data_IF_293554881992
#
_entry.id   IF_293554881992
#
_cell.length_a   1.000
_cell.length_b   1.000
_cell.length_c   1.000
_cell.angle_alpha   90.00
_cell.angle_beta   90.00
_cell.angle_gamma   90.00
#
_symmetry.space_group_name_H-M   'P 1'
#
loop_
_entity.id
_entity.type
_entity.pdbx_description
1 polymer ?
#
# COMPACT_ATOMS: atom_id res chain seq x y z
N UNK A 1 13.83 -12.91 -6.06
CA UNK A 1 14.69 -13.41 -5.41
C UNK A 1 14.54 -14.94 -4.72
N UNK A 2 15.74 -15.45 -4.32
CA UNK A 2 15.62 -16.83 -4.10
C UNK A 2 14.98 -17.19 -2.41
N UNK A 3 14.38 -17.39 -1.93
CA UNK A 3 14.04 -18.25 -0.48
C UNK A 3 14.21 -19.37 -0.05
N UNK A 4 15.66 -20.01 -0.79
CA UNK A 4 16.10 -21.06 -0.14
C UNK A 4 16.75 -21.76 -1.44
N UNK A 5 16.96 -22.99 -1.34
CA UNK A 5 17.58 -23.74 -2.34
C UNK A 5 16.58 -24.46 -3.17
N UNK A 6 15.36 -24.50 -3.14
CA UNK A 6 14.65 -25.27 -4.26
C UNK A 6 13.54 -23.94 -4.57
N UNK A 7 13.19 -22.76 -3.99
CA UNK A 7 12.42 -21.97 -3.78
C UNK A 7 12.35 -20.22 -4.47
N UNK A 8 11.65 -19.89 -5.35
CA UNK A 8 12.25 -18.18 -5.26
C UNK A 8 11.05 -17.34 -5.47
N UNK A 9 10.94 -16.88 -4.87
CA UNK A 9 9.88 -15.55 -5.12
C UNK A 9 10.13 -14.51 -6.39
N UNK A 10 9.40 -14.27 -6.73
CA UNK A 10 8.59 -13.80 -8.15
C UNK A 10 7.46 -12.42 -8.11
N UNK A 11 7.61 -11.26 -8.23
CA UNK A 11 6.74 -10.46 -7.74
C UNK A 11 6.57 -9.27 -8.40
N UNK A 12 5.29 -8.46 -9.17
CA UNK A 12 5.66 -7.22 -9.72
C UNK A 12 4.61 -6.05 -8.74
N UNK A 13 5.11 -4.77 -8.53
CA UNK A 13 4.07 -3.69 -7.77
C UNK A 13 4.11 -2.99 -9.06
N UNK A 14 2.73 -2.69 -8.83
CA UNK A 14 1.65 -1.41 -9.51
C UNK A 14 1.60 -0.25 -8.59
N UNK A 15 1.75 0.42 -8.99
CA UNK A 15 1.20 1.99 -8.67
C UNK A 15 -0.08 1.79 -9.00
N UNK A 16 -1.61 2.11 -7.99
CA UNK A 16 -2.76 1.74 -8.88
C UNK A 16 -3.45 3.02 -9.37
N UNK A 17 -2.40 3.95 -9.38
CA UNK A 17 -2.96 5.50 -10.22
C UNK A 17 -2.75 5.34 -12.01
N UNK A 18 -2.47 4.10 -12.17
CA UNK A 18 -2.65 4.32 -13.55
C UNK A 18 -3.88 4.33 -14.43
N UNK A 19 -4.08 5.08 -15.42
CA UNK A 19 -4.95 5.61 -16.44
C UNK A 19 -5.29 4.49 -17.46
N UNK A 20 -5.27 3.28 -17.14
CA UNK A 20 -5.96 2.46 -18.09
C UNK A 20 -7.04 2.03 -17.28
N UNK A 21 -8.49 1.70 -17.50
CA UNK A 21 -9.27 1.38 -16.39
C UNK A 21 -9.58 -0.19 -16.81
N UNK A 22 -8.84 -0.60 -17.67
CA UNK A 22 -8.78 -1.68 -17.57
C UNK A 22 -7.76 -2.73 -17.79
N UNK A 23 -7.01 -2.24 -17.03
CA UNK A 23 -5.30 -2.77 -16.85
C UNK A 23 -5.68 -3.74 -15.30
N UNK A 24 -5.38 -4.90 -15.66
CA UNK A 24 -5.64 -5.73 -14.49
C UNK A 24 -4.46 -6.43 -14.18
N UNK A 25 -3.55 -6.16 -12.82
CA UNK A 25 -2.27 -6.68 -12.05
C UNK A 25 -2.25 -7.55 -12.22
N UNK A 26 -3.49 -9.12 -12.12
CA UNK A 26 -3.04 -10.39 -12.44
C UNK A 26 -2.18 -10.40 -14.03
N UNK A 27 -3.22 -9.95 -14.94
CA UNK A 27 -2.64 -10.29 -16.19
C UNK A 27 -1.54 -9.10 -16.41
N UNK A 28 -1.21 -8.40 -16.05
CA UNK A 28 0.14 -8.02 -15.62
C UNK A 28 1.12 -8.54 -15.36
N UNK A 29 1.07 -9.09 -14.27
CA UNK A 29 1.80 -10.08 -13.59
C UNK A 29 2.40 -10.90 -14.42
N UNK A 30 0.98 -12.06 -14.72
CA UNK A 30 1.42 -13.20 -16.04
C UNK A 30 2.01 -12.85 -17.23
N UNK A 31 1.91 -11.28 -18.06
CA UNK A 31 3.19 -11.33 -18.85
C UNK A 31 4.27 -10.72 -18.80
N UNK A 32 4.35 -10.06 -17.35
CA UNK A 32 5.72 -10.35 -16.74
C UNK A 32 6.24 -11.49 -16.31
N UNK A 33 5.75 -12.34 -15.83
CA UNK A 33 6.25 -13.98 -15.86
C UNK A 33 6.35 -14.56 -17.36
N UNK A 34 5.40 -14.49 -18.23
CA UNK A 34 5.82 -15.19 -19.66
C UNK A 34 6.70 -14.23 -20.45
N UNK A 35 7.95 -12.77 -19.70
CA UNK A 35 8.76 -12.37 -20.60
C UNK A 35 9.50 -13.69 -20.69
N UNK A 36 10.50 -13.83 -21.58
CA UNK A 36 11.29 -14.67 -22.10
C UNK A 36 12.73 -14.99 -20.92
N UNK A 37 12.97 -13.63 -20.68
CA UNK A 37 13.96 -13.86 -19.68
C UNK A 37 13.69 -14.37 -18.21
N UNK A 38 12.54 -14.33 -17.96
CA UNK A 38 11.62 -14.56 -16.93
C UNK A 38 11.53 -15.89 -16.72
N UNK A 39 10.77 -16.83 -17.85
CA UNK A 39 9.95 -17.57 -18.19
C UNK A 39 11.26 -18.33 -18.13
N UNK A 40 12.26 -18.31 -18.62
CA UNK A 40 13.55 -19.33 -18.69
C UNK A 40 14.14 -19.05 -17.09
N UNK A 41 13.95 -18.41 -15.97
CA UNK A 41 14.73 -18.59 -15.01
C UNK A 41 13.77 -19.82 -13.73
N UNK A 42 12.53 -19.15 -14.52
CA UNK A 42 11.55 -20.56 -13.39
C UNK A 42 10.86 -21.80 -14.58
N UNK A 43 11.85 -21.63 -15.33
CA UNK A 43 11.71 -23.06 -16.08
C UNK A 43 11.82 -24.61 -15.08
N UNK A 44 10.69 -25.51 -15.42
CA UNK A 44 10.76 -26.47 -14.83
C UNK A 44 10.11 -26.29 -13.27
N UNK A 45 9.92 -24.86 -13.33
CA UNK A 45 9.36 -24.73 -11.84
C UNK A 45 7.67 -24.63 -11.65
N UNK A 46 6.56 -25.11 -10.23
CA UNK A 46 5.96 -25.18 -10.06
C UNK A 46 4.94 -23.63 -9.33
N UNK A 47 4.32 -23.30 -9.54
CA UNK A 47 3.92 -22.26 -8.49
C UNK A 47 3.20 -22.71 -6.98
N UNK A 48 3.86 -22.92 -6.10
CA UNK A 48 3.56 -23.12 -5.27
C UNK A 48 2.40 -22.55 -3.82
N UNK A 49 2.47 -21.17 -4.18
CA UNK A 49 1.73 -20.10 -3.67
C UNK A 49 1.48 -18.87 -4.32
N UNK A 50 0.40 -18.11 -3.96
CA UNK A 50 0.37 -17.02 -4.69
C UNK A 50 0.12 -15.75 -3.75
N UNK A 51 -0.11 -14.52 -4.32
CA UNK A 51 -0.62 -13.54 -2.75
C UNK A 51 -0.68 -11.85 -3.85
N UNK A 52 -1.64 -11.20 -3.56
CA UNK A 52 -1.12 -10.21 -3.57
C UNK A 52 -1.73 -8.94 -2.09
N UNK A 53 -1.13 -7.48 -2.48
CA UNK A 53 -1.92 -6.95 -1.23
C UNK A 53 -1.79 -5.63 -1.94
N UNK A 54 -2.54 -4.76 -1.70
CA UNK A 54 -2.60 -2.98 -1.59
C UNK A 54 -1.87 -2.49 -0.46
N UNK A 55 -1.20 -1.71 -0.69
CA UNK A 55 -0.19 -0.90 0.38
C UNK A 55 -0.56 0.73 -0.23
N UNK A 56 -0.92 1.12 1.29
CA UNK A 56 -0.95 2.86 0.69
C UNK A 56 0.57 3.59 1.31
N UNK A 57 0.56 4.49 -0.39
CA UNK A 57 2.07 5.04 -1.11
C UNK A 57 1.99 6.45 -1.09
N UNK A 58 1.11 6.93 -0.52
CA UNK A 58 0.62 8.76 -0.70
C UNK A 58 1.67 9.47 0.05
N UNK A 59 2.14 8.93 0.88
CA UNK A 59 2.85 9.51 1.91
C UNK A 59 2.61 10.19 2.71
N UNK A 60 3.09 11.47 3.23
CA UNK A 60 2.75 12.43 4.14
C UNK A 60 1.11 13.00 3.60
N UNK A 61 0.96 13.53 2.48
CA UNK A 61 0.00 13.79 2.25
C UNK A 61 -1.61 12.89 2.07
N UNK A 62 -1.14 11.96 2.15
CA UNK A 62 -2.61 10.87 2.25
C UNK A 62 -2.55 10.29 3.59
N UNK A 63 -1.98 11.14 4.39
CA UNK A 63 -2.09 10.31 6.18
C UNK A 63 -3.30 11.11 6.52
N UNK A 64 -4.05 9.87 7.24
CA UNK A 64 -5.54 11.09 7.53
C UNK A 64 -5.24 11.16 9.46
N UNK A 65 -5.84 11.25 9.95
CA UNK A 65 -6.16 11.26 11.52
C UNK A 65 -5.49 9.99 12.18
N UNK A 66 -4.35 9.92 12.67
CA UNK A 66 -3.57 9.39 13.38
C UNK A 66 -4.55 8.23 14.22
N UNK A 67 -5.03 9.17 15.34
CA UNK A 67 -5.75 8.82 16.58
C UNK A 67 -7.10 9.58 16.95
N UNK A 68 -8.65 8.70 17.57
CA UNK A 68 -9.36 9.44 17.65
C UNK A 68 -10.44 9.09 18.67
N UNK A 69 -11.60 9.19 19.37
CA UNK A 69 -11.19 8.76 20.59
C UNK A 69 -11.59 6.99 20.61
N UNK A 70 -10.66 6.11 21.87
CA UNK A 70 -10.91 5.05 21.72
C UNK A 70 -10.59 4.34 20.39
N UNK A 71 -9.78 4.87 19.41
CA UNK A 71 -9.13 4.42 18.17
C UNK A 71 -7.66 4.75 17.87
N UNK A 72 -6.44 4.09 17.56
CA UNK A 72 -5.30 4.77 16.85
C UNK A 72 -5.27 4.00 15.90
N UNK A 73 -4.45 3.93 14.54
CA UNK A 73 -3.93 3.76 13.08
C UNK A 73 -2.27 3.60 13.41
N UNK A 74 -1.87 2.51 12.88
CA UNK A 74 -0.52 2.55 12.86
C UNK A 74 0.28 1.48 11.78
N UNK A 75 1.26 1.53 11.35
CA UNK A 75 1.85 1.09 10.21
C UNK A 75 1.05 1.12 9.02
N UNK A 76 1.80 0.44 7.87
CA UNK A 76 0.85 1.12 6.40
C UNK A 76 -0.09 1.71 6.35
N UNK A 77 -1.94 0.70 7.60
CA UNK A 77 -2.79 1.37 7.55
C UNK A 77 -2.63 3.06 7.89
N UNK A 78 -2.32 3.35 8.00
CA UNK A 78 -1.76 4.89 8.95
C UNK A 78 -0.91 5.62 7.74
N UNK A 79 -0.48 5.09 6.46
CA UNK A 79 -0.17 5.80 5.47
C UNK A 79 1.91 5.90 6.03
N UNK A 80 2.42 4.89 6.73
CA UNK A 80 3.25 4.69 7.70
C UNK A 80 4.47 4.35 6.35
N UNK A 81 4.42 4.37 5.28
CA UNK A 81 5.28 3.73 3.89
C UNK A 81 6.13 4.79 3.35
N UNK A 82 7.03 5.18 3.57
CA UNK A 82 8.14 6.04 2.69
C UNK A 82 8.96 5.62 1.87
N UNK A 83 8.23 6.15 0.81
CA UNK A 83 8.16 5.80 -0.79
C UNK A 83 10.23 5.98 -1.30
N UNK A 84 10.16 7.09 -0.61
CA UNK A 84 11.59 7.23 -1.44
C UNK A 84 12.76 6.40 -0.61
N UNK A 85 12.70 5.83 0.62
CA UNK A 85 12.98 4.86 1.00
C UNK A 85 12.94 3.26 0.79
N UNK A 86 11.60 2.97 0.34
CA UNK A 86 10.97 1.79 -0.02
C UNK A 86 10.76 1.33 1.56
N UNK A 87 10.69 1.80 2.39
CA UNK A 87 10.23 1.34 3.70
C UNK A 87 9.25 1.60 4.45
N UNK A 88 8.74 0.43 5.31
CA UNK A 88 7.62 0.18 6.11
C UNK A 88 7.60 -0.21 7.37
N UNK A 89 8.18 -1.50 7.30
CA UNK A 89 8.33 -2.34 8.31
C UNK A 89 8.85 -1.38 9.79
N UNK A 90 10.10 -1.05 9.45
CA UNK A 90 10.68 -0.18 11.00
C UNK A 90 9.44 0.68 11.50
N UNK A 91 9.04 1.68 10.46
CA UNK A 91 7.52 2.76 10.96
C UNK A 91 6.37 1.65 11.94
N UNK A 92 6.13 0.57 11.39
CA UNK A 92 4.92 -0.27 11.45
C UNK A 92 5.33 -0.39 12.99
N UNK A 93 6.34 -1.36 12.94
CA UNK A 93 6.92 -1.25 14.54
C UNK A 93 7.38 0.02 15.25
N UNK A 94 7.68 0.69 15.03
CA UNK A 94 7.73 2.11 15.90
C UNK A 94 6.05 2.47 16.00
N UNK A 95 5.43 2.63 15.08
CA UNK A 95 3.92 3.36 15.69
C UNK A 95 3.12 2.14 16.15
N UNK A 96 3.30 1.44 16.17
CA UNK A 96 3.03 0.01 17.20
C UNK A 96 3.27 0.32 18.81
N UNK A 97 4.43 0.63 18.53
CA UNK A 97 5.52 1.07 20.50
C UNK A 97 4.62 2.27 20.42
N UNK A 98 4.85 3.10 20.08
CA UNK A 98 4.24 4.28 20.69
C UNK A 98 2.91 4.33 20.99
N UNK A 99 1.86 3.14 19.81
CA UNK A 99 0.58 3.05 20.21
C UNK A 99 -0.27 2.62 21.69
N UNK A 100 1.03 1.57 21.54
CA UNK A 100 1.29 0.66 22.69
C UNK A 100 1.29 1.50 24.16
N UNK A 101 2.00 2.06 24.47
CA UNK A 101 2.65 3.15 25.40
C UNK A 101 1.67 4.17 25.92
N UNK A 102 0.99 4.83 24.54
CA UNK A 102 -0.01 5.73 24.40
C UNK A 102 -1.61 5.09 25.47
N UNK A 103 -1.88 3.73 24.69
CA UNK A 103 -3.04 2.89 25.25
C UNK A 103 -2.80 2.54 26.50
N UNK A 104 -1.49 2.54 27.17
CA UNK A 104 -1.23 2.10 28.30
C UNK A 104 -1.35 3.04 29.10
N UNK A 105 -0.59 4.34 29.34
CA UNK A 105 -0.76 5.69 29.98
C UNK A 105 -2.40 5.70 29.94
N UNK A 106 -3.48 5.91 29.05
CA UNK A 106 -4.71 6.21 28.64
C UNK A 106 -5.54 5.28 29.53
N UNK A 107 -5.41 4.19 29.57
CA UNK A 107 -5.71 2.83 30.10
C UNK A 107 -5.38 3.34 31.93
N UNK A 108 -4.70 3.75 32.30
CA UNK A 108 -4.28 4.34 33.02
C UNK A 108 -4.92 3.98 34.84
N UNK A 109 -4.49 4.30 35.79
CA UNK A 109 -4.92 3.93 36.67
C UNK A 109 -6.52 3.17 37.80
N UNK A 110 -6.70 4.14 36.52
CA UNK A 110 -8.24 4.30 37.36
C UNK A 110 -9.52 4.01 36.21
N UNK A 111 -8.96 3.44 34.86
CA UNK A 111 -10.19 2.50 34.43
C UNK A 111 -11.17 3.66 33.52
N UNK A 112 -10.34 4.99 33.68
CA UNK A 112 -11.33 5.66 33.10
C UNK A 112 -10.19 6.04 31.11
N UNK A 113 -11.18 5.79 30.82
CA UNK A 113 -10.65 6.24 29.22
C UNK A 113 -9.34 7.31 29.38
N UNK A 114 -8.67 8.15 29.29
CA UNK A 114 -7.69 8.96 28.94
C UNK A 114 -7.55 9.35 27.59
N UNK A 115 -6.64 10.62 27.11
CA UNK A 115 -6.67 11.05 25.84
C UNK A 115 -5.91 10.42 25.34
N UNK A 116 -5.76 9.83 23.90
CA UNK A 116 -4.87 9.19 23.18
C UNK A 116 -4.17 10.02 21.91
N UNK A 117 -4.36 11.42 22.42
CA UNK A 117 -3.34 12.58 21.93
C UNK A 117 -1.95 12.76 21.60
N UNK A 118 -1.47 11.82 22.69
CA UNK A 118 -0.21 12.08 23.13
C UNK A 118 0.55 10.70 22.10
N UNK A 119 -0.13 10.04 21.19
CA UNK A 119 0.13 9.00 20.69
C UNK A 119 0.87 9.63 19.15
N UNK A 120 0.40 10.71 19.07
CA UNK A 120 1.25 11.98 17.82
C UNK A 120 2.04 12.29 18.32
N UNK A 121 2.55 12.89 19.56
CA UNK A 121 3.72 13.62 20.03
C UNK A 121 4.78 12.43 20.22
N UNK A 122 4.41 10.98 20.37
CA UNK A 122 5.45 10.36 20.49
C UNK A 122 5.85 9.71 19.43
N UNK A 123 5.01 9.79 18.24
CA UNK A 123 5.63 10.00 16.76
C UNK A 123 6.58 10.81 16.23
N UNK A 124 6.42 12.01 16.36
CA UNK A 124 7.39 13.12 16.66
C UNK A 124 8.49 12.90 17.44
N UNK A 125 8.21 13.13 18.54
CA UNK A 125 9.91 12.59 19.35
C UNK A 125 10.89 11.51 18.93
N UNK A 126 10.12 10.64 17.86
CA UNK A 126 10.88 9.11 17.41
C UNK A 126 11.62 10.15 16.18
N UNK A 127 11.10 10.98 15.73
CA UNK A 127 11.95 11.18 14.32
C UNK A 127 11.53 10.88 13.60
N UNK A 128 10.21 9.97 13.75
CA UNK A 128 9.61 8.94 12.43
C UNK A 128 9.01 10.12 11.53
N UNK A 129 8.06 11.02 11.68
CA UNK A 129 7.12 11.74 11.03
C UNK A 129 8.12 13.01 10.51
N UNK A 130 9.53 13.44 10.78
CA UNK A 130 10.65 13.96 10.02
C UNK A 130 10.95 13.17 8.47
N UNK A 131 11.00 12.15 8.86
CA UNK A 131 11.36 11.09 7.58
C UNK A 131 10.16 11.33 6.58
N UNK A 132 9.38 11.24 6.80
CA UNK A 132 8.00 11.35 6.24
C UNK A 132 8.19 13.25 5.69
N UNK A 133 8.08 13.74 6.62
CA UNK A 133 8.29 15.82 5.62
C UNK A 133 9.26 15.55 4.98
N UNK A 134 10.10 15.16 5.10
CA UNK A 134 11.49 14.92 4.36
C UNK A 134 11.12 14.31 2.62
N UNK A 135 10.20 13.11 2.48
CA UNK A 135 9.93 12.45 2.05
C UNK A 135 8.57 12.53 0.82
N UNK A 136 7.91 14.18 1.73
CA UNK A 136 6.76 14.20 1.23
C UNK A 136 6.75 14.44 -0.32
N UNK A 137 6.98 14.79 -1.25
CA UNK A 137 7.28 15.30 -2.43
C UNK A 137 7.63 14.14 -3.29
N UNK A 138 8.11 13.17 -2.73
CA UNK A 138 9.48 12.33 -3.55
C UNK A 138 8.19 11.35 -4.36
N UNK A 139 6.66 10.76 -4.25
CA UNK A 139 6.17 10.53 -5.34
C UNK A 139 4.98 11.29 -6.13
N UNK A 140 5.44 12.26 -5.60
CA UNK A 140 4.40 13.50 -6.37
C UNK A 140 4.87 14.06 -8.18
N UNK A 141 6.24 13.98 -7.74
CA UNK A 141 7.21 13.73 -8.92
C UNK A 141 7.21 13.13 -10.44
N UNK A 142 6.78 12.02 -10.20
CA UNK A 142 6.46 10.82 -11.05
C UNK A 142 5.36 11.15 -12.15
N UNK A 143 4.36 11.94 -11.36
CA UNK A 143 3.01 12.73 -12.18
C UNK A 143 3.43 13.58 -13.39
N UNK A 144 4.79 13.82 -13.37
CA UNK A 144 5.26 14.04 -14.97
C UNK A 144 6.01 13.26 -15.58
N UNK A 145 5.90 11.94 -15.11
CA UNK A 145 6.47 10.82 -15.83
C UNK A 145 7.62 10.47 -15.32
N UNK A 146 8.57 9.17 -15.72
CA UNK A 146 9.67 8.69 -15.22
C UNK A 146 10.76 9.49 -15.69
N UNK A 147 11.25 9.79 -17.05
CA UNK A 147 12.35 10.34 -17.55
C UNK A 147 12.55 12.32 -16.41
N UNK A 148 11.29 12.46 -16.59
CA UNK A 148 11.15 14.25 -15.79
C UNK A 148 11.62 13.42 -14.38
N UNK A 149 10.21 12.96 -13.56
CA UNK A 149 10.34 12.34 -12.02
C UNK A 149 11.98 12.19 -11.76
N UNK A 150 12.78 11.19 -12.11
CA UNK A 150 13.32 10.73 -11.67
C UNK A 150 14.73 12.03 -11.33
N UNK A 151 15.02 12.46 -12.24
CA UNK A 151 15.64 13.22 -11.70
C UNK A 151 15.14 14.75 -10.81
N UNK A 152 14.12 14.63 -10.72
CA UNK A 152 13.67 15.82 -9.85
C UNK A 152 13.19 15.16 -8.70
N UNK A 153 13.31 14.61 -8.63
CA UNK A 153 13.26 13.15 -7.11
C UNK A 153 14.47 13.53 -6.63
N UNK A 154 15.44 12.56 -7.15
CA UNK A 154 16.87 12.75 -6.71
C UNK A 154 17.30 14.30 -6.52
N UNK A 155 17.06 15.66 -7.06
CA UNK A 155 17.57 16.82 -7.02
C UNK A 155 16.56 17.26 -5.57
N UNK A 156 15.27 16.86 -5.17
CA UNK A 156 14.73 17.19 -4.13
C UNK A 156 15.06 16.14 -2.67
N UNK A 157 15.53 15.17 -2.89
CA UNK A 157 16.20 14.05 -2.19
C UNK A 157 17.55 14.96 -0.93
N UNK A 158 18.26 15.56 -1.83
CA UNK A 158 19.41 16.52 -1.33
C UNK A 158 18.65 18.12 -1.13
N UNK A 159 17.54 18.79 -1.06
CA UNK A 159 17.13 19.75 -0.67
C UNK A 159 16.38 19.70 0.64
N UNK A 160 16.75 20.29 1.85
CA UNK A 160 16.30 20.55 2.80
C UNK A 160 14.98 20.51 3.45
N UNK A 161 14.74 21.57 2.55
CA UNK A 161 13.34 22.33 2.70
C UNK A 161 12.59 21.63 0.89
N UNK A 162 11.90 20.72 0.93
CA UNK A 162 11.48 20.32 -0.17
C UNK A 162 10.30 21.65 -0.74
N UNK A 163 10.63 22.23 -1.76
CA UNK A 163 9.23 23.02 -2.68
C UNK A 163 7.75 22.26 -2.53
N UNK A 164 7.12 22.44 -2.38
CA UNK A 164 5.70 21.80 -1.76
C UNK A 164 4.82 21.94 -3.21
N UNK A 165 5.00 20.53 -3.43
CA UNK A 165 4.17 19.90 -4.62
C UNK A 165 2.89 19.43 -3.63
N UNK A 166 1.52 20.46 -4.51
CA UNK A 166 0.47 19.48 -3.97
C UNK A 166 -0.07 18.39 -4.39
N UNK A 167 -0.87 17.98 -3.32
CA UNK A 167 -1.43 16.82 -3.04
C UNK A 167 -1.79 16.20 -4.65
N UNK A 168 -1.88 14.66 -4.75
CA UNK A 168 -2.08 14.21 -5.96
C UNK A 168 -3.46 14.53 -6.17
N UNK A 169 -3.88 15.88 -7.29
CA UNK A 169 -5.49 15.76 -7.72
C UNK A 169 -5.98 14.13 -7.32
N UNK A 170 -7.38 14.22 -7.85
CA UNK A 170 -8.09 13.19 -8.01
C UNK A 170 -8.18 12.30 -8.94
N UNK A 171 -7.87 10.76 -8.77
CA UNK A 171 -7.67 10.15 -9.77
C UNK A 171 -8.30 9.83 -10.54
N UNK A 172 -9.15 10.49 -10.82
CA UNK A 172 -10.74 9.85 -11.60
C UNK A 172 -10.27 10.45 -13.25
N UNK A 173 -9.02 10.22 -13.43
CA UNK A 173 -8.83 10.61 -14.88
C UNK A 173 -9.41 9.40 -16.14
N UNK A 174 -10.40 9.55 -16.69
CA UNK A 174 -11.55 8.68 -17.72
C UNK A 174 -10.22 7.86 -18.06
N UNK A 175 -10.01 6.48 -18.16
CA UNK A 175 -8.77 5.67 -18.73
C UNK A 175 -9.13 5.42 -20.11
N UNK A 176 -7.62 5.58 -20.38
CA UNK A 176 -7.50 4.73 -22.15
C UNK A 176 -7.68 3.36 -21.83
N UNK A 177 -8.35 2.68 -22.73
CA UNK A 177 -8.01 1.08 -22.56
C UNK A 177 -6.63 0.56 -23.19
N UNK A 178 -5.98 -0.24 -22.40
CA UNK A 178 -4.69 -1.11 -22.91
C UNK A 178 -4.79 -1.70 -24.42
N UNK A 179 -6.60 -2.35 -24.20
CA UNK A 179 -6.53 -3.38 -25.80
C UNK A 179 -5.07 -4.50 -25.66
N UNK A 180 -4.70 -5.24 -24.28
CA UNK A 180 -3.16 -6.43 -24.68
C UNK A 180 -4.57 -7.74 -24.66
N UNK A 181 -3.72 -8.19 -25.48
CA UNK A 181 -4.40 -9.92 -25.47
C UNK A 181 -4.15 -10.32 -24.17
N UNK A 182 -4.73 -11.60 -23.71
CA UNK A 182 -4.92 -12.51 -22.82
C UNK A 182 -3.55 -13.26 -23.12
N UNK A 183 -2.30 -13.03 -21.58
CA UNK A 183 -1.33 -14.41 -21.98
C UNK A 183 -2.05 -15.81 -21.45
N UNK A 184 -3.45 -16.09 -21.23
CA UNK A 184 -3.54 -17.52 -20.61
C UNK A 184 -3.22 -18.08 -20.06
N UNK A 185 -2.12 -17.93 -18.89
CA UNK A 185 -1.76 -18.89 -17.87
C UNK A 185 -2.07 -19.31 -17.01
N UNK A 186 -3.02 -18.43 -16.37
CA UNK A 186 -3.71 -18.60 -14.90
C UNK A 186 -5.14 -17.93 -15.18
N UNK A 187 -5.92 -19.08 -14.49
CA UNK A 187 -7.16 -18.07 -14.71
C UNK A 187 -7.24 -17.62 -12.98
N UNK A 188 -8.52 -16.63 -12.84
CA UNK A 188 -8.26 -15.57 -11.43
C UNK A 188 -8.94 -16.99 -10.69
N UNK A 189 -9.66 -17.87 -10.59
CA UNK A 189 -9.98 -19.05 -9.67
C UNK A 189 -8.65 -20.19 -8.88
N UNK A 190 -7.91 -20.22 -9.77
CA UNK A 190 -6.63 -21.38 -9.61
C UNK A 190 -5.51 -20.35 -8.87
N UNK A 191 -5.47 -18.54 -9.25
CA UNK A 191 -4.70 -17.70 -8.41
C UNK A 191 -5.65 -17.40 -6.97
N UNK A 192 -6.96 -17.22 -7.11
CA UNK A 192 -7.37 -16.99 -5.71
C UNK A 192 -7.43 -18.95 -4.76
N UNK A 193 -7.30 -19.43 -5.38
CA UNK A 193 -7.16 -20.78 -4.66
C UNK A 193 -5.90 -20.92 -4.17
N UNK A 194 -4.53 -20.25 -4.58
CA UNK A 194 -3.29 -20.68 -4.71
C UNK A 194 -2.86 -19.48 -3.55
N UNK A 195 -3.59 -18.46 -3.38
CA UNK A 195 -3.47 -17.83 -2.09
C UNK A 195 -3.42 -18.03 -0.87
N UNK A 196 -4.68 -19.33 -0.98
CA UNK A 196 -4.18 -19.89 0.74
C UNK A 196 -5.05 -19.06 1.57
N UNK A 197 -6.14 -17.92 1.04
CA UNK A 197 -7.21 -17.20 2.26
C UNK A 197 -7.61 -17.58 2.76
N UNK A 198 -8.32 -17.69 3.86
CA UNK A 198 -9.56 -18.51 4.36
C UNK A 198 -10.34 -17.39 5.01
N UNK A 199 -11.40 -17.47 4.90
CA UNK A 199 -12.41 -16.89 5.83
C UNK A 199 -13.20 -17.79 7.03
N UNK A 200 -13.21 -17.43 8.35
CA UNK A 200 -13.45 -17.99 9.16
C UNK A 200 -15.38 -17.98 8.92
N UNK A 201 -16.19 -18.69 9.05
CA UNK A 201 -17.83 -19.00 8.31
C UNK A 201 -18.46 -18.14 9.48
N UNK A 202 -17.62 -17.69 10.60
CA UNK A 202 -18.45 -17.24 11.77
C UNK A 202 -17.95 -15.62 11.72
N UNK A 203 -17.20 -14.98 11.00
CA UNK A 203 -16.29 -13.84 10.66
C UNK A 203 -17.65 -13.09 10.20
N UNK A 204 -17.83 -11.77 11.13
CA UNK A 204 -18.82 -10.76 10.68
C UNK A 204 -18.38 -10.44 9.23
N UNK A 205 -19.68 -10.19 8.03
CA UNK A 205 -18.99 -9.37 7.11
C UNK A 205 -18.75 -7.75 7.09
N UNK A 206 -17.88 -8.07 6.20
CA UNK A 206 -16.49 -6.51 5.78
C UNK A 206 -17.99 -5.70 5.37
N UNK A 207 -18.64 -6.12 4.30
CA UNK A 207 -20.00 -4.89 3.92
C UNK A 207 -21.40 -5.78 4.75
N UNK A 208 -22.02 -4.68 5.37
CA UNK A 208 -23.05 -4.27 5.59
C UNK A 208 -24.34 -3.54 4.95
N UNK A 209 -25.25 -4.32 4.35
CA UNK A 209 -26.39 -3.83 3.14
C UNK A 209 -27.37 -2.93 4.21
N UNK A 210 -27.11 -1.76 4.13
CA UNK A 210 -27.78 -1.33 4.68
C UNK A 210 -29.55 -0.95 4.47
N UNK A 211 -29.74 -0.96 2.93
CA UNK A 211 -30.92 -0.76 2.20
C UNK A 211 -30.18 -1.61 0.87
N UNK A 212 -31.27 -2.54 0.09
CA UNK A 212 -31.59 -3.15 -0.91
C UNK A 212 -31.46 -2.10 -2.06
N UNK A 213 -31.71 -0.49 -1.53
CA UNK A 213 -31.29 0.27 -3.15
C UNK A 213 -30.34 0.51 -3.10
N UNK A 214 -29.38 0.95 -2.55
CA UNK A 214 -28.31 1.44 -2.48
C UNK A 214 -26.83 0.84 -2.96
N UNK A 215 -27.22 -0.79 -3.40
CA UNK A 215 -26.65 -1.75 -4.23
C UNK A 215 -26.68 -1.94 -5.46
N UNK A 216 -27.69 -1.25 -6.19
CA UNK A 216 -28.21 -1.15 -7.18
C UNK A 216 -27.17 0.04 -8.32
N UNK A 217 -27.01 1.16 -7.27
CA UNK A 217 -26.19 2.06 -7.59
C UNK A 217 -24.63 1.79 -8.02
N UNK A 218 -24.23 1.21 -7.10
CA UNK A 218 -22.56 0.79 -7.18
C UNK A 218 -22.17 -0.39 -8.21
N UNK A 219 -23.42 -0.72 -8.92
CA UNK A 219 -23.27 -1.51 -10.16
C UNK A 219 -23.02 -1.35 -11.05
N UNK A 220 -23.54 -0.10 -11.50
CA UNK A 220 -23.70 0.55 -13.01
C UNK A 220 -22.71 1.26 -13.34
#
# INVERSE_FOLDING_TARGET
YSMGEKTVAVGLILGLDYKYGDLNPQREFETFRAHPFISRLLKGGTTVATGAKTIPEGGLYAQGALSAPGAMVTGDGAGFVNMEKIKGIHYAIRSGMAAADTALEALGTDGTAGSLDGYRDRLEASGMLDDFQHARNYRQVFKYGLFVGTPLSLVQSYVPRQIGIHRDGDATKKGARLNRPDPGRMDGATFVALTGTLHREDEPSHITITSRWKCTAALG
#
